data_IF_549810037160
#
_entry.id   IF_549810037160
#
_cell.length_a   1.000
_cell.length_b   1.000
_cell.length_c   1.000
_cell.angle_alpha   90.00
_cell.angle_beta   90.00
_cell.angle_gamma   90.00
#
_symmetry.space_group_name_H-M   'P 1'
#
loop_
_entity.id
_entity.type
_entity.pdbx_description
1 polymer ?
#
# COMPACT_ATOMS: atom_id res chain seq x y z
N UNK A 1 -1.10 55.52 -33.24
CA UNK A 1 -1.52 54.83 -32.25
C UNK A 1 -0.15 54.86 -31.22
N UNK A 2 -0.22 55.88 -30.11
CA UNK A 2 0.78 56.85 -29.59
C UNK A 2 0.78 56.37 -27.91
N UNK A 3 1.86 56.11 -27.72
CA UNK A 3 2.52 56.32 -26.02
C UNK A 3 1.66 56.62 -24.93
N UNK A 4 0.65 57.45 -25.51
CA UNK A 4 0.06 58.41 -24.23
C UNK A 4 -1.57 57.86 -24.16
N UNK A 5 -2.01 57.25 -24.82
CA UNK A 5 -2.64 56.38 -24.41
C UNK A 5 -2.78 54.91 -23.92
N UNK A 6 -1.58 54.66 -23.72
CA UNK A 6 -1.07 53.40 -23.11
C UNK A 6 -1.18 53.66 -21.42
N UNK A 7 -0.42 54.98 -21.58
CA UNK A 7 0.15 55.40 -20.16
C UNK A 7 -0.84 55.94 -19.22
N UNK A 8 -2.46 56.44 -19.49
CA UNK A 8 -3.90 56.47 -18.88
C UNK A 8 -4.37 55.18 -18.59
N UNK A 9 -4.17 54.09 -19.15
CA UNK A 9 -4.84 52.41 -18.75
C UNK A 9 -3.89 52.23 -17.84
N UNK A 10 -2.62 52.15 -17.30
CA UNK A 10 -1.79 51.85 -16.31
C UNK A 10 -1.88 52.25 -15.49
N UNK A 11 -2.19 53.93 -14.90
CA UNK A 11 -2.26 54.76 -13.75
C UNK A 11 -3.36 54.63 -13.30
N UNK A 12 -4.38 53.80 -13.99
CA UNK A 12 -5.58 53.18 -13.05
C UNK A 12 -6.20 51.98 -12.48
N UNK A 13 -4.77 51.36 -12.33
CA UNK A 13 -5.18 50.17 -11.51
C UNK A 13 -4.17 49.94 -10.60
N UNK A 14 -3.12 50.94 -10.37
CA UNK A 14 -2.19 51.27 -8.93
C UNK A 14 -2.46 52.12 -8.08
N UNK A 15 -3.69 52.43 -7.85
CA UNK A 15 -4.19 52.86 -6.56
C UNK A 15 -3.69 52.21 -5.29
N UNK A 16 -2.60 52.26 -4.77
CA UNK A 16 -2.82 51.81 -3.49
C UNK A 16 -1.80 52.59 -2.68
N UNK A 17 -2.16 53.91 -1.57
CA UNK A 17 -1.64 54.59 -1.14
C UNK A 17 -0.39 54.31 -0.07
N UNK A 18 0.75 54.88 -0.07
CA UNK A 18 2.18 54.83 1.10
C UNK A 18 1.81 55.83 2.49
N UNK A 19 0.17 55.47 3.16
CA UNK A 19 -0.08 56.38 4.26
C UNK A 19 -0.34 55.59 5.55
N UNK A 20 0.30 54.76 5.75
CA UNK A 20 0.33 53.98 7.25
C UNK A 20 1.48 53.07 7.51
N UNK A 21 2.66 54.09 7.55
CA UNK A 21 3.88 53.63 8.75
C UNK A 21 3.87 55.13 9.59
N UNK A 22 3.38 55.26 10.37
CA UNK A 22 3.36 56.24 11.53
C UNK A 22 4.57 56.03 11.97
N UNK A 23 6.38 57.02 11.90
CA UNK A 23 7.18 57.09 12.45
C UNK A 23 7.35 56.95 14.64
N UNK A 24 8.08 55.88 14.20
CA UNK A 24 9.10 55.61 15.46
C UNK A 24 10.06 56.20 15.14
N UNK A 25 11.00 57.53 15.50
CA UNK A 25 11.72 58.51 15.15
C UNK A 25 12.64 57.47 16.22
N UNK A 26 14.06 57.43 15.66
CA UNK A 26 15.30 57.49 16.43
C UNK A 26 16.33 57.05 15.43
N UNK A 27 17.13 58.02 15.24
CA UNK A 27 18.10 58.30 14.01
C UNK A 27 19.37 58.75 15.08
N UNK A 28 20.81 58.89 14.78
CA UNK A 28 21.41 58.36 13.78
C UNK A 28 22.86 57.27 13.96
N UNK A 29 23.22 56.76 13.04
CA UNK A 29 24.90 57.12 12.54
C UNK A 29 25.54 56.09 12.54
N UNK A 30 26.25 56.01 11.44
CA UNK A 30 27.94 55.13 11.23
C UNK A 30 27.89 53.83 10.35
N UNK A 31 28.98 53.81 9.55
CA UNK A 31 29.71 52.99 9.37
C UNK A 31 29.11 52.10 8.32
N UNK A 32 29.92 52.36 6.83
CA UNK A 32 30.74 51.69 5.44
C UNK A 32 30.89 49.98 5.88
N UNK A 33 30.66 49.25 5.13
CA UNK A 33 31.06 48.30 4.41
C UNK A 33 30.50 47.38 3.89
N UNK A 34 30.81 46.93 2.42
CA UNK A 34 30.47 45.86 1.68
C UNK A 34 29.98 44.49 2.15
N UNK A 35 29.50 43.53 1.45
CA UNK A 35 29.24 43.29 -0.14
C UNK A 35 28.56 42.05 0.02
N UNK A 36 27.86 41.97 -1.11
CA UNK A 36 26.76 40.93 -1.94
C UNK A 36 26.50 39.71 -0.61
N UNK A 37 25.33 39.65 -1.35
CA UNK A 37 24.53 38.24 -1.46
C UNK A 37 22.87 38.49 -1.78
N UNK A 38 22.14 38.76 -2.36
CA UNK A 38 20.78 38.06 -2.59
C UNK A 38 20.48 38.51 -4.27
N UNK A 39 20.61 37.58 -5.15
CA UNK A 39 19.68 37.64 -6.17
C UNK A 39 19.96 35.96 -6.48
N UNK A 40 19.24 35.42 -6.05
CA UNK A 40 18.98 33.52 -5.99
C UNK A 40 17.82 33.18 -5.22
N UNK A 41 16.63 33.67 -5.72
CA UNK A 41 15.38 32.86 -5.16
C UNK A 41 14.33 33.19 -6.46
N UNK A 42 14.72 33.52 -7.35
CA UNK A 42 13.95 33.96 -8.33
C UNK A 42 12.99 32.64 -9.44
N UNK A 43 14.04 31.42 -9.07
CA UNK A 43 14.13 30.20 -10.27
C UNK A 43 12.77 28.93 -9.28
N UNK A 44 12.82 29.32 -8.12
CA UNK A 44 11.86 28.00 -6.80
C UNK A 44 10.41 28.25 -7.42
N UNK A 45 9.91 28.94 -7.57
CA UNK A 45 8.27 29.23 -8.46
C UNK A 45 7.84 28.44 -9.07
N UNK A 46 8.84 28.53 -10.28
CA UNK A 46 8.33 27.69 -11.61
C UNK A 46 8.38 26.06 -11.66
N UNK A 47 9.12 25.58 -10.68
CA UNK A 47 9.85 24.04 -10.35
C UNK A 47 8.69 23.92 -9.68
N UNK A 48 8.46 24.41 -8.94
CA UNK A 48 7.13 24.38 -8.02
C UNK A 48 5.53 23.58 -8.28
N UNK A 49 5.31 24.36 -9.47
CA UNK A 49 3.93 24.47 -10.29
C UNK A 49 4.19 22.90 -10.90
N UNK A 50 5.50 22.60 -11.25
CA UNK A 50 5.69 21.47 -12.15
C UNK A 50 5.31 20.09 -10.94
N UNK A 51 5.95 20.31 -9.53
CA UNK A 51 5.70 19.21 -8.62
C UNK A 51 4.23 19.33 -7.94
N UNK A 52 3.67 20.43 -8.36
CA UNK A 52 2.31 19.85 -8.18
C UNK A 52 1.21 19.11 -9.20
N UNK A 53 1.89 19.28 -10.29
CA UNK A 53 1.18 18.55 -11.82
C UNK A 53 1.72 17.41 -12.04
N UNK A 54 3.18 17.36 -11.49
CA UNK A 54 3.84 15.76 -11.87
C UNK A 54 3.61 14.58 -10.85
N UNK A 55 3.44 15.59 -9.71
CA UNK A 55 3.69 14.60 -8.44
C UNK A 55 2.05 13.14 -8.43
N UNK A 56 1.26 13.54 -9.48
CA UNK A 56 0.10 12.67 -9.65
C UNK A 56 -0.12 11.38 -9.91
N UNK A 57 1.08 11.73 -10.99
CA UNK A 57 1.90 11.27 -12.28
C UNK A 57 2.86 10.16 -12.03
N UNK A 58 3.64 10.34 -11.01
CA UNK A 58 4.63 9.73 -10.50
C UNK A 58 4.43 9.02 -9.08
N UNK A 59 2.74 9.05 -8.46
CA UNK A 59 2.08 7.92 -7.59
C UNK A 59 1.97 7.02 -8.58
N UNK A 60 1.65 6.76 -9.62
CA UNK A 60 1.59 5.90 -10.28
C UNK A 60 2.39 4.18 -9.60
N UNK A 61 2.00 3.41 -8.61
CA UNK A 61 2.29 2.47 -8.51
C UNK A 61 2.96 2.99 -6.73
N UNK A 62 2.08 1.94 -5.86
CA UNK A 62 2.11 2.13 -4.40
C UNK A 62 3.42 1.52 -3.81
N UNK A 63 4.50 2.59 -3.33
CA UNK A 63 4.74 1.98 -1.72
C UNK A 63 3.93 1.05 -1.24
N UNK A 64 4.55 -0.07 -0.71
CA UNK A 64 3.45 -0.18 0.17
C UNK A 64 2.79 0.08 1.36
N UNK A 65 1.57 0.24 1.27
CA UNK A 65 1.16 0.91 2.59
C UNK A 65 0.76 -0.22 3.94
N UNK A 66 1.17 -0.29 4.44
CA UNK A 66 1.21 -0.65 5.46
C UNK A 66 -0.50 -0.41 6.42
N UNK A 67 -1.02 0.63 5.24
CA UNK A 67 -2.29 1.10 5.92
C UNK A 67 -3.74 0.86 5.24
N UNK A 68 -4.64 0.91 5.94
CA UNK A 68 -5.84 0.49 5.12
C UNK A 68 -6.40 0.83 3.70
N UNK A 69 -7.62 0.59 3.35
CA UNK A 69 -8.26 0.93 2.13
C UNK A 69 -7.83 2.46 1.58
N UNK A 70 -7.66 3.39 2.48
CA UNK A 70 -7.68 5.02 2.24
C UNK A 70 -6.02 5.64 1.40
N UNK A 71 -5.48 4.65 1.79
CA UNK A 71 -3.70 4.69 1.08
C UNK A 71 -3.55 4.17 -0.14
N UNK A 72 -4.50 2.98 -0.73
CA UNK A 72 -3.86 2.09 -1.26
C UNK A 72 -4.95 2.53 -2.37
N UNK A 73 -4.84 2.06 -3.98
CA UNK A 73 -5.30 1.50 -5.14
C UNK A 73 -6.53 1.05 -4.60
N UNK A 74 -7.89 0.70 -4.43
CA UNK A 74 -8.84 0.27 -4.22
C UNK A 74 -10.30 0.53 -5.24
N UNK A 75 -11.12 -0.25 -4.97
CA UNK A 75 -12.46 0.24 -5.76
C UNK A 75 -13.57 -0.80 -5.06
N UNK A 76 -14.87 -1.09 -5.18
CA UNK A 76 -16.02 -1.24 -4.33
C UNK A 76 -16.61 -2.44 -5.64
N UNK A 77 -16.75 -3.26 -5.66
CA UNK A 77 -17.91 -4.09 -6.22
C UNK A 77 -18.38 -4.90 -5.40
N UNK A 78 -19.98 -5.38 -5.82
CA UNK A 78 -20.86 -6.26 -4.79
C UNK A 78 -21.07 -5.99 -2.96
N UNK A 79 -20.82 -4.53 -3.09
CA UNK A 79 -20.61 -4.15 -1.34
C UNK A 79 -19.97 -4.82 -0.68
N UNK A 80 -18.27 -5.45 -1.28
CA UNK A 80 -16.89 -5.55 -1.15
C UNK A 80 -15.94 -4.81 -1.66
N UNK A 81 -15.04 -4.68 -0.90
CA UNK A 81 -13.99 -3.78 -1.05
C UNK A 81 -12.60 -4.45 -1.20
N UNK A 82 -12.47 -3.92 -2.65
CA UNK A 82 -10.96 -4.69 -3.03
C UNK A 82 -9.80 -3.59 -3.33
N UNK A 83 -8.49 -4.08 -2.95
CA UNK A 83 -7.66 -3.01 -2.75
C UNK A 83 -6.76 -3.99 -3.35
N UNK A 84 -5.41 -3.18 -4.38
CA UNK A 84 -4.28 -3.72 -4.98
C UNK A 84 -3.67 -4.52 -3.70
N UNK A 85 -3.62 -5.68 -4.51
CA UNK A 85 -2.69 -6.94 -3.64
C UNK A 85 -1.51 -6.25 -2.79
N UNK A 86 -1.22 -7.22 -1.52
CA UNK A 86 0.32 -6.82 -0.90
C UNK A 86 1.52 -7.39 -1.63
N UNK A 87 0.83 -8.59 -1.93
CA UNK A 87 1.88 -9.63 -2.66
C UNK A 87 2.73 -8.83 -4.16
N UNK A 88 3.44 -7.54 -4.31
CA UNK A 88 3.50 -6.87 -5.57
C UNK A 88 4.06 -7.29 -6.83
N UNK A 89 4.87 -8.32 -6.21
CA UNK A 89 5.87 -9.38 -6.66
C UNK A 89 4.85 -10.16 -8.09
N UNK A 90 3.97 -10.47 -7.24
CA UNK A 90 2.58 -11.56 -8.17
C UNK A 90 2.17 -11.00 -8.51
N UNK A 91 1.34 -9.34 -8.32
CA UNK A 91 0.21 -8.72 -8.43
C UNK A 91 -0.26 -8.29 -9.96
N UNK A 92 1.36 -8.17 -10.44
CA UNK A 92 1.26 -7.98 -12.23
C UNK A 92 1.85 -8.60 -13.05
N UNK A 93 0.91 -9.12 -14.11
CA UNK A 93 1.17 -9.63 -15.61
C UNK A 93 0.35 -8.98 -16.47
N UNK A 94 1.19 -9.65 -17.57
CA UNK A 94 1.09 -9.14 -19.17
C UNK A 94 -0.07 -9.96 -19.60
N UNK A 95 -0.24 -11.34 -18.99
CA UNK A 95 -1.47 -12.43 -19.47
C UNK A 95 -2.33 -12.45 -18.35
N UNK A 96 -3.51 -11.92 -18.50
CA UNK A 96 -5.10 -12.62 -17.89
C UNK A 96 -4.74 -13.65 -17.29
N UNK A 97 -4.81 -14.33 -15.88
CA UNK A 97 -4.02 -15.45 -15.49
C UNK A 97 -5.76 -16.48 -16.07
N UNK A 98 -5.14 -17.78 -16.21
CA UNK A 98 -6.77 -18.63 -16.15
C UNK A 98 -8.09 -18.41 -15.55
N UNK A 99 -9.23 -18.61 -15.86
CA UNK A 99 -10.47 -18.72 -15.10
C UNK A 99 -11.01 -16.98 -15.18
N UNK A 100 -10.21 -16.34 -15.60
CA UNK A 100 -10.66 -14.64 -15.15
C UNK A 100 -11.45 -14.84 -16.58
N UNK A 101 -12.42 -14.29 -16.27
CA UNK A 101 -13.69 -13.91 -17.36
C UNK A 101 -13.97 -12.14 -17.25
N UNK A 102 -13.94 -10.77 -18.78
CA UNK A 102 -14.58 -10.21 -18.39
C UNK A 102 -15.72 -9.60 -17.53
N UNK A 103 -15.55 -8.85 -16.81
CA UNK A 103 -17.27 -8.45 -15.61
C UNK A 103 -17.45 -7.06 -15.66
N UNK A 104 -16.91 -6.12 -16.77
CA UNK A 104 -16.81 -4.57 -16.57
C UNK A 104 -16.14 -3.87 -17.11
N UNK A 105 -16.53 -2.26 -16.21
CA UNK A 105 -15.53 -1.31 -16.06
C UNK A 105 -15.36 -1.03 -14.44
N UNK A 106 -14.59 -0.25 -14.07
CA UNK A 106 -14.40 0.17 -12.45
C UNK A 106 -13.47 1.36 -12.89
N UNK A 107 -13.77 1.90 -11.94
CA UNK A 107 -12.88 3.33 -11.56
C UNK A 107 -12.18 3.19 -10.24
N UNK A 108 -11.06 3.00 -10.41
CA UNK A 108 -9.81 3.14 -9.11
C UNK A 108 -9.63 4.30 -8.28
N UNK A 109 -9.90 3.87 -6.95
CA UNK A 109 -9.26 5.32 -6.16
C UNK A 109 -8.27 5.86 -6.78
N UNK A 110 -7.69 7.12 -6.70
CA UNK A 110 -6.59 7.79 -7.47
C UNK A 110 -6.25 8.53 -8.63
N UNK A 111 -8.07 8.25 -9.53
CA UNK A 111 -8.16 8.64 -11.00
C UNK A 111 -7.85 7.77 -12.26
N UNK A 112 -7.85 6.93 -11.85
CA UNK A 112 -7.80 5.90 -13.21
C UNK A 112 -9.52 5.46 -13.29
N UNK A 113 -10.11 5.78 -14.23
CA UNK A 113 -11.39 6.04 -14.75
C UNK A 113 -11.72 4.04 -16.08
N UNK A 114 -12.88 4.07 -16.01
CA UNK A 114 -13.20 3.16 -16.88
C UNK A 114 -12.03 1.60 -16.91
N UNK A 115 -11.96 1.67 -16.03
CA UNK A 115 -10.74 0.48 -16.22
C UNK A 115 -11.52 -1.01 -16.49
N UNK A 116 -11.08 -2.10 -17.42
CA UNK A 116 -12.06 -3.30 -17.99
C UNK A 116 -11.12 -3.92 -16.32
N UNK A 117 -12.30 -5.09 -15.86
CA UNK A 117 -12.02 -5.82 -15.02
C UNK A 117 -12.84 -7.25 -15.12
N UNK A 118 -11.91 -8.46 -14.65
CA UNK A 118 -12.20 -9.84 -14.85
C UNK A 118 -12.37 -10.08 -13.45
N UNK A 119 -13.23 -11.56 -13.81
CA UNK A 119 -13.81 -12.07 -12.27
C UNK A 119 -13.23 -14.01 -12.46
N UNK A 120 -12.96 -14.42 -11.43
CA UNK A 120 -13.05 -16.20 -10.97
C UNK A 120 -13.87 -16.33 -10.08
N UNK A 121 -15.17 -17.34 -10.50
CA UNK A 121 -15.74 -17.87 -9.53
C UNK A 121 -15.17 -18.72 -8.56
N UNK A 122 -14.35 -18.99 -9.15
CA UNK A 122 -13.19 -20.32 -8.38
C UNK A 122 -12.14 -19.22 -7.35
N UNK A 123 -12.35 -18.03 -7.71
CA UNK A 123 -11.09 -17.51 -6.73
C UNK A 123 -12.01 -16.02 -6.30
N UNK A 124 -13.21 -16.05 -6.07
CA UNK A 124 -14.07 -14.71 -5.47
C UNK A 124 -13.57 -13.67 -4.60
N UNK A 125 -12.26 -13.87 -4.09
CA UNK A 125 -11.38 -12.64 -3.34
C UNK A 125 -10.49 -12.18 -4.37
N UNK A 126 -10.20 -12.41 -5.41
CA UNK A 126 -9.26 -11.80 -6.92
C UNK A 126 -10.65 -10.82 -8.16
N UNK A 127 -9.83 -9.96 -8.16
CA UNK A 127 -10.08 -9.20 -9.31
C UNK A 127 -8.72 -8.85 -10.04
N UNK A 128 -8.68 -8.86 -11.27
CA UNK A 128 -7.90 -8.39 -12.22
C UNK A 128 -8.89 -7.14 -12.77
N UNK A 129 -7.80 -5.95 -12.54
CA UNK A 129 -8.28 -5.02 -13.68
C UNK A 129 -6.90 -4.79 -14.68
N UNK A 130 -7.61 -4.30 -15.72
CA UNK A 130 -6.65 -4.01 -17.06
C UNK A 130 -6.57 -2.21 -16.73
N UNK A 131 -5.05 -2.04 -16.60
CA UNK A 131 -5.02 -1.01 -16.22
C UNK A 131 -3.33 0.10 -16.41
N UNK A 132 -2.96 1.08 -16.69
CA UNK A 132 -1.93 1.23 -17.02
C UNK A 132 -0.79 1.27 -15.69
N UNK A 133 0.47 0.24 -15.80
CA UNK A 133 1.36 0.70 -15.04
C UNK A 133 2.72 0.69 -15.22
N UNK A 134 3.94 0.86 -13.82
CA UNK A 134 5.04 1.49 -14.50
C UNK A 134 6.46 0.16 -13.69
N UNK A 135 5.73 -1.12 -13.85
CA UNK A 135 6.24 -2.03 -13.01
C UNK A 135 5.86 -3.57 -14.16
N UNK A 136 6.31 -4.30 -14.20
CA UNK A 136 6.87 -5.94 -14.81
C UNK A 136 6.10 -6.41 -14.46
N UNK A 137 5.94 -6.21 -12.58
CA UNK A 137 5.54 -7.17 -11.29
C UNK A 137 6.83 -8.17 -10.59
N UNK A 138 7.98 -7.70 -11.49
CA UNK A 138 9.25 -8.53 -11.07
C UNK A 138 10.03 -7.70 -9.79
N UNK A 139 10.25 -8.21 -8.93
CA UNK A 139 11.38 -7.69 -8.15
C UNK A 139 12.75 -7.43 -8.60
N UNK A 140 13.68 -6.08 -8.19
CA UNK A 140 15.53 -6.67 -8.30
C UNK A 140 15.74 -7.39 -6.77
N UNK A 141 17.17 -7.12 -6.84
CA UNK A 141 17.97 -8.15 -5.59
C UNK A 141 17.49 -7.09 -4.11
N UNK A 142 17.48 -5.98 -4.56
CA UNK A 142 17.18 -5.24 -3.47
C UNK A 142 15.54 -5.45 -2.71
N UNK A 143 15.14 -5.93 -3.47
CA UNK A 143 13.34 -6.22 -3.07
C UNK A 143 12.42 -5.20 -3.76
N UNK A 144 12.94 -4.24 -4.37
CA UNK A 144 12.15 -3.19 -4.99
C UNK A 144 11.32 -3.73 -6.35
N UNK A 145 9.97 -3.26 -6.57
CA UNK A 145 9.68 -3.56 -8.12
C UNK A 145 10.59 -2.89 -8.80
N UNK A 146 10.84 -3.87 -10.09
CA UNK A 146 11.39 -3.71 -11.30
C UNK A 146 10.39 -2.27 -11.93
N UNK A 147 10.99 -1.34 -11.89
CA UNK A 147 10.48 -0.10 -13.23
C UNK A 147 10.73 -0.10 -14.28
N UNK A 148 9.61 0.34 -15.17
CA UNK A 148 9.20 0.24 -16.31
C UNK A 148 8.61 1.82 -17.00
N UNK A 149 8.84 1.84 -18.48
CA UNK A 149 7.60 2.79 -18.87
C UNK A 149 6.84 2.44 -19.01
N UNK A 150 5.54 3.51 -18.66
CA UNK A 150 3.97 2.92 -18.66
C UNK A 150 3.77 2.19 -20.00
N UNK A 151 2.78 0.83 -19.49
CA UNK A 151 2.47 0.01 -19.90
C UNK A 151 1.35 -0.66 -19.84
N UNK A 152 0.40 -1.27 -20.60
CA UNK A 152 -1.03 -1.37 -19.78
C UNK A 152 -1.05 -3.10 -19.02
N UNK A 153 -1.22 -3.39 -18.73
CA UNK A 153 -1.55 -4.94 -17.61
C UNK A 153 -1.86 -5.04 -16.55
N UNK A 154 -2.40 -6.68 -16.47
CA UNK A 154 -3.08 -7.05 -15.40
C UNK A 154 -2.82 -6.50 -14.20
N UNK A 155 -3.68 -6.24 -13.49
CA UNK A 155 -3.03 -6.09 -11.63
C UNK A 155 -4.12 -6.69 -11.07
N UNK A 156 -3.53 -7.21 -9.90
CA UNK A 156 -4.59 -8.20 -8.89
C UNK A 156 -5.17 -7.11 -7.86
N UNK A 157 -5.76 -6.96 -7.75
CA UNK A 157 -6.60 -6.66 -6.41
C UNK A 157 -7.38 -7.20 -5.57
N UNK A 158 -7.28 -7.83 -4.44
CA UNK A 158 -7.84 -8.85 -3.41
C UNK A 158 -8.62 -8.03 -2.36
N UNK A 159 -9.62 -8.70 -2.02
CA UNK A 159 -10.06 -8.76 -0.96
C UNK A 159 -9.72 -7.73 0.33
N UNK A 160 -10.62 -6.61 0.64
CA UNK A 160 -9.97 -6.05 2.06
C UNK A 160 -9.77 -6.92 3.38
N UNK A 161 -10.64 -7.89 3.57
CA UNK A 161 -10.89 -9.06 4.68
C UNK A 161 -9.20 -9.91 4.72
N UNK A 162 -8.61 -9.77 3.56
CA UNK A 162 -7.84 -10.98 3.06
C UNK A 162 -6.52 -10.31 2.92
N UNK A 163 -6.41 -9.30 2.32
CA UNK A 163 -5.41 -8.08 1.86
C UNK A 163 -3.87 -8.52 3.30
N UNK A 164 -3.28 -8.93 2.86
CA UNK A 164 -2.14 -8.88 4.14
C UNK A 164 -2.31 -10.13 5.39
N UNK A 165 -3.56 -10.72 5.18
CA UNK A 165 -3.60 -12.04 5.89
C UNK A 165 -3.32 -13.21 5.96
N UNK A 166 -2.32 -13.81 6.50
CA UNK A 166 -2.13 -14.82 6.40
C UNK A 166 -3.28 -16.26 7.48
N UNK A 167 -3.68 -17.12 6.79
CA UNK A 167 -4.62 -17.95 6.70
C UNK A 167 -4.29 -19.41 7.06
N UNK A 168 -4.74 -20.50 7.94
CA UNK A 168 -4.53 -21.69 7.69
C UNK A 168 -6.43 -22.30 8.01
N UNK A 169 -6.60 -23.12 6.79
CA UNK A 169 -7.57 -24.02 6.93
C UNK A 169 -7.47 -25.45 7.94
N UNK A 170 -7.70 -25.88 8.71
CA UNK A 170 -7.12 -27.23 9.21
C UNK A 170 -8.76 -27.54 9.91
N UNK A 171 -8.83 -29.34 9.42
CA UNK A 171 -10.20 -29.73 9.29
C UNK A 171 -11.65 -28.97 8.99
N UNK A 172 -11.43 -28.23 8.51
CA UNK A 172 -12.76 -27.29 8.43
C UNK A 172 -13.06 -25.32 8.77
N UNK A 173 -11.84 -25.70 10.28
CA UNK A 173 -12.01 -24.04 10.86
C UNK A 173 -10.62 -23.09 9.95
N UNK A 174 -10.67 -22.54 10.23
CA UNK A 174 -9.70 -20.69 9.91
C UNK A 174 -8.96 -20.59 10.71
N UNK A 175 -8.39 -20.56 10.78
CA UNK A 175 -6.94 -19.65 11.57
C UNK A 175 -6.47 -18.47 11.42
N UNK A 176 -6.06 -17.87 11.82
CA UNK A 176 -4.98 -16.53 11.61
C UNK A 176 -4.12 -16.10 12.13
N UNK A 177 -2.94 -16.30 11.77
CA UNK A 177 -1.78 -15.98 11.79
C UNK A 177 -1.88 -14.28 12.68
N UNK A 178 -1.24 -15.12 14.05
CA UNK A 178 -0.54 -13.92 14.83
C UNK A 178 0.09 -12.26 14.96
N UNK A 179 0.72 -12.88 13.29
CA UNK A 179 1.67 -11.71 12.65
C UNK A 179 1.01 -10.56 11.76
N UNK A 180 -0.24 -11.41 11.58
CA UNK A 180 -1.18 -10.66 10.47
C UNK A 180 -2.49 -10.57 10.87
N UNK A 181 -3.02 -10.60 11.95
CA UNK A 181 -4.19 -10.37 12.61
C UNK A 181 -4.31 -8.99 13.49
N UNK A 182 -5.40 -8.53 12.87
CA UNK A 182 -5.52 -6.73 13.43
C UNK A 182 -6.69 -6.90 14.73
N UNK A 183 -5.97 -6.26 15.59
CA UNK A 183 -6.01 -6.11 16.72
C UNK A 183 -6.95 -4.75 17.24
N UNK A 184 -6.48 -3.52 16.32
CA UNK A 184 -7.01 -2.28 16.40
C UNK A 184 -7.82 -1.94 15.02
N UNK A 185 -8.79 -0.87 15.39
CA UNK A 185 -9.27 -0.50 14.14
C UNK A 185 -10.93 -0.49 14.39
N UNK A 186 -11.57 -0.15 13.46
CA UNK A 186 -13.27 -0.47 13.44
C UNK A 186 -13.55 -1.50 13.68
N UNK A 187 -12.79 -2.26 12.78
CA UNK A 187 -13.29 -3.71 12.66
C UNK A 187 -12.07 -4.94 12.41
N UNK A 188 -11.76 -5.08 13.90
CA UNK A 188 -10.43 -5.57 14.33
C UNK A 188 -10.83 -7.48 14.16
N UNK A 189 -9.98 -7.92 13.82
CA UNK A 189 -10.30 -9.95 13.58
C UNK A 189 -10.05 -10.22 14.71
N UNK A 190 -9.72 -9.61 15.70
CA UNK A 190 -9.26 -10.35 17.54
C UNK A 190 -9.39 -9.20 18.44
N UNK A 191 -9.83 -9.53 19.31
CA UNK A 191 -9.19 -7.96 20.75
C UNK A 191 -8.01 -8.30 21.05
N UNK A 192 -7.54 -6.76 21.55
CA UNK A 192 -6.20 -6.53 21.57
C UNK A 192 -5.72 -7.61 23.00
N UNK A 193 -6.88 -7.95 24.19
CA UNK A 193 -6.39 -8.38 24.84
C UNK A 193 -6.63 -10.02 25.03
N UNK A 194 -6.90 -10.62 23.76
CA UNK A 194 -7.06 -11.98 23.51
C UNK A 194 -5.84 -12.32 22.70
N UNK A 195 -5.60 -11.42 22.00
CA UNK A 195 -4.45 -11.27 20.97
C UNK A 195 -2.93 -11.40 22.13
N UNK A 196 -2.61 -10.21 23.10
CA UNK A 196 -1.72 -10.76 23.88
C UNK A 196 -1.72 -11.87 24.92
N UNK A 197 -2.94 -12.39 25.43
CA UNK A 197 -3.39 -13.80 25.81
C UNK A 197 -2.43 -14.53 25.37
N UNK A 198 -2.87 -14.89 24.25
CA UNK A 198 -2.16 -16.04 22.79
C UNK A 198 -0.52 -15.61 22.91
N UNK A 199 -0.30 -14.42 22.79
CA UNK A 199 0.99 -14.60 22.75
C UNK A 199 2.06 -14.58 24.10
N UNK A 200 1.19 -14.52 25.08
CA UNK A 200 1.92 -14.64 26.34
C UNK A 200 2.50 -16.16 26.66
N UNK A 201 0.55 -16.74 26.09
CA UNK A 201 1.20 -18.10 26.21
C UNK A 201 1.42 -19.20 25.00
N UNK A 202 1.61 -18.57 23.69
CA UNK A 202 1.80 -19.58 22.34
C UNK A 202 3.34 -18.73 21.68
N UNK A 203 3.53 -17.28 22.21
CA UNK A 203 3.69 -16.73 21.59
C UNK A 203 5.33 -17.00 20.03
N UNK A 204 5.38 -16.29 19.56
CA UNK A 204 6.87 -16.63 18.75
C UNK A 204 8.01 -17.36 19.15
N UNK A 205 8.24 -18.55 18.52
CA UNK A 205 9.67 -19.18 19.40
C UNK A 205 10.39 -19.19 17.96
N UNK A 206 11.78 -19.20 18.51
CA UNK A 206 12.73 -19.06 17.43
C UNK A 206 13.49 -20.11 17.84
N UNK A 207 13.46 -21.49 16.70
CA UNK A 207 14.08 -22.74 16.34
C UNK A 207 13.65 -23.27 17.80
N UNK A 208 13.79 -24.75 17.50
CA UNK A 208 13.33 -25.75 18.55
C UNK A 208 12.61 -26.48 18.68
N UNK A 209 11.94 -28.10 19.21
CA UNK A 209 10.47 -28.70 18.86
C UNK A 209 9.65 -28.22 19.26
N UNK A 210 8.40 -28.36 18.75
CA UNK A 210 7.11 -28.29 19.13
C UNK A 210 6.93 -28.40 20.67
N UNK A 211 6.21 -27.37 21.27
CA UNK A 211 5.75 -27.44 23.02
C UNK A 211 4.89 -28.86 23.05
N UNK A 212 5.50 -29.23 24.35
CA UNK A 212 4.83 -29.86 24.87
C UNK A 212 2.75 -30.12 24.68
N UNK A 213 2.54 -31.56 24.31
CA UNK A 213 0.97 -31.47 24.11
C UNK A 213 0.52 -31.18 22.41
N UNK A 214 1.26 -30.48 21.93
CA UNK A 214 1.36 -29.94 20.41
C UNK A 214 1.93 -31.76 19.40
N UNK A 215 0.76 -31.99 18.65
CA UNK A 215 1.31 -33.16 17.64
C UNK A 215 1.28 -32.78 16.52
N UNK A 216 1.46 -33.49 15.40
CA UNK A 216 1.87 -32.96 14.50
C UNK A 216 0.81 -33.07 13.51
N UNK A 217 -0.15 -31.81 12.86
CA UNK A 217 -1.29 -32.31 12.02
C UNK A 217 -0.98 -32.85 10.46
N UNK A 218 -0.11 -32.29 10.08
CA UNK A 218 0.93 -33.09 8.87
C UNK A 218 1.50 -31.35 8.30
N UNK A 219 1.98 -31.38 6.73
CA UNK A 219 2.17 -30.22 5.91
C UNK A 219 1.05 -29.89 5.35
N UNK A 220 0.66 -28.07 5.69
CA UNK A 220 -0.71 -27.59 4.82
C UNK A 220 0.07 -27.17 3.21
N UNK A 221 -0.89 -27.75 2.48
CA UNK A 221 -0.77 -27.24 1.10
C UNK A 221 -0.93 -25.66 0.79
N UNK A 222 -0.03 -25.23 -0.17
CA UNK A 222 -0.90 -23.78 -0.12
C UNK A 222 -1.32 -23.49 -1.15
N UNK A 223 -2.26 -22.76 -1.02
CA UNK A 223 -3.68 -23.04 -2.40
C UNK A 223 -3.49 -21.36 -2.44
N UNK A 224 -2.62 -20.42 -2.47
CA UNK A 224 -2.25 -19.26 -3.10
C UNK A 224 -2.58 -17.92 -1.98
N UNK A 225 -1.49 -17.17 -2.44
CA UNK A 225 -1.78 -15.64 -1.56
C UNK A 225 -2.99 -14.82 -1.52
N UNK A 226 -3.55 -14.37 -0.68
CA UNK A 226 -4.34 -13.58 -0.41
C UNK A 226 -6.02 -14.33 -0.60
N UNK A 227 -6.20 -15.67 -0.73
CA UNK A 227 -6.94 -16.37 -0.08
C UNK A 227 -7.79 -16.63 0.13
N UNK A 228 -8.65 -17.94 0.67
CA UNK A 228 -9.26 -18.53 1.70
C UNK A 228 -8.71 -19.47 0.99
N UNK A 229 -8.01 -20.63 2.26
CA UNK A 229 -7.30 -21.67 2.07
C UNK A 229 -8.60 -22.79 2.05
N UNK A 230 -8.50 -23.82 1.10
CA UNK A 230 -9.14 -24.47 0.50
C UNK A 230 -9.12 -25.83 1.11
N UNK A 231 -9.67 -26.86 1.73
CA UNK A 231 -9.18 -28.39 1.81
C UNK A 231 -8.58 -28.55 3.21
N UNK A 232 -8.47 -30.08 3.87
CA UNK A 232 -8.30 -30.36 5.04
C UNK A 232 -6.79 -29.93 5.79
N UNK A 233 -5.81 -29.49 5.12
CA UNK A 233 -5.15 -28.78 5.79
C UNK A 233 -4.07 -27.61 4.57
N UNK A 234 -4.47 -26.40 4.62
CA UNK A 234 -4.22 -25.70 3.57
C UNK A 234 -4.14 -24.16 4.21
N UNK A 235 -3.20 -23.56 3.62
CA UNK A 235 -2.41 -22.35 4.28
C UNK A 235 -2.07 -21.05 2.82
N UNK A 236 -2.42 -19.86 2.96
CA UNK A 236 -2.35 -18.90 2.03
C UNK A 236 -1.44 -18.45 2.09
N UNK A 237 -0.28 -18.56 2.81
CA UNK A 237 1.03 -18.06 3.08
C UNK A 237 1.70 -18.64 2.69
N UNK A 238 2.32 -20.03 2.61
CA UNK A 238 3.16 -20.84 2.23
C UNK A 238 2.83 -22.23 2.84
N UNK A 239 3.32 -23.21 1.77
CA UNK A 239 3.70 -24.73 2.34
C UNK A 239 4.04 -24.64 3.85
N UNK A 240 3.50 -25.20 5.26
CA UNK A 240 4.00 -25.33 6.47
C UNK A 240 3.94 -26.41 7.00
N UNK A 241 4.79 -27.47 7.87
CA UNK A 241 4.79 -28.16 8.88
C UNK A 241 3.44 -27.74 10.06
N UNK A 242 2.31 -28.02 10.11
CA UNK A 242 1.36 -27.89 11.31
C UNK A 242 1.50 -28.65 12.57
N UNK A 243 0.90 -28.26 13.79
CA UNK A 243 0.88 -28.72 15.17
C UNK A 243 -0.34 -28.25 15.36
N UNK A 244 -0.84 -29.16 16.10
CA UNK A 244 -2.12 -28.82 16.87
C UNK A 244 -2.29 -29.38 18.12
N UNK A 245 -2.72 -28.45 19.66
CA UNK A 245 -3.26 -29.16 20.64
C UNK A 245 -4.31 -29.76 20.65
N UNK A 246 -4.24 -31.40 20.88
CA UNK A 246 -5.66 -31.42 21.36
C UNK A 246 -6.75 -31.33 22.55
N UNK A 247 -6.08 -30.51 23.65
CA UNK A 247 -6.54 -30.13 24.76
C UNK A 247 -7.21 -28.45 24.39
N UNK A 248 -6.02 -27.96 23.09
CA UNK A 248 -6.64 -26.85 22.89
C UNK A 248 -6.81 -26.35 21.55
N UNK A 249 -8.20 -26.63 20.82
CA UNK A 249 -8.62 -26.77 19.41
C UNK A 249 -8.69 -24.96 18.60
N UNK A 250 -8.16 -24.38 19.59
CA UNK A 250 -8.13 -22.55 19.09
C UNK A 250 -7.19 -22.70 18.74
N UNK A 251 -5.70 -23.10 18.54
CA UNK A 251 -4.51 -22.60 18.73
C UNK A 251 -3.54 -24.19 17.42
N UNK A 252 -3.20 -23.46 16.64
CA UNK A 252 -2.45 -23.86 15.90
C UNK A 252 -0.62 -23.59 16.01
N UNK A 253 0.05 -24.25 15.74
CA UNK A 253 1.71 -24.23 15.40
C UNK A 253 1.62 -24.45 14.19
N UNK A 254 2.37 -23.04 13.03
CA UNK A 254 2.81 -23.52 11.69
C UNK A 254 4.35 -23.34 12.15
N UNK A 255 5.13 -24.10 11.92
CA UNK A 255 6.37 -23.66 11.39
C UNK A 255 6.40 -23.00 10.16
N UNK A 256 7.50 -21.99 10.58
CA UNK A 256 8.56 -20.72 9.83
C UNK A 256 9.64 -21.04 9.57
N UNK A 257 10.54 -20.79 8.65
CA UNK A 257 11.71 -20.23 8.13
C UNK A 257 11.67 -18.75 7.79
N UNK A 258 12.92 -18.46 8.61
CA UNK A 258 13.74 -17.26 8.34
C UNK A 258 15.22 -17.55 8.00
N UNK A 259 15.87 -16.41 6.85
CA UNK A 259 16.78 -17.00 6.33
C UNK A 259 17.35 -15.59 6.89
N UNK A 260 18.29 -15.41 8.28
CA UNK A 260 19.15 -14.05 8.32
C UNK A 260 19.79 -13.94 7.29
N UNK A 261 20.45 -12.86 6.85
CA UNK A 261 20.93 -12.45 5.76
C UNK A 261 22.10 -12.91 5.56
N UNK A 262 22.71 -13.74 5.12
CA UNK A 262 24.48 -14.44 5.57
C UNK A 262 25.48 -13.06 5.97
N UNK A 263 26.08 -13.25 6.92
CA UNK A 263 27.18 -12.77 6.99
C UNK A 263 27.99 -12.35 6.29
N UNK A 264 28.74 -11.34 5.66
CA UNK A 264 29.73 -10.87 4.56
C UNK A 264 30.45 -11.05 5.35
#
# INVERSE_FOLDING_TARGET
>A
MSEKETEKLFRSITELSDDLIENAQTVPAGGRKKTAAWKKWGAAAACLCLVIFAVPLLARIPRAPQGGAEAAPHFAVDNRTFIVSSYLGDAVTDELPEGFLPAGTISISGGLEDCPYYRNPAVPEWIYVYQEVNTDGTMDAAGNLTRTPPHPAYVRYVDERLRGKDLICYQGEYYISMWSAKDYGDDPDVTEAYLAEMEALYGRRIEGAAPDGFVPAGTAEFTGKDTIPTGGLASNAEAAEVYYDPSDPAVLLMRTHWFTAAAE
#
